data_IF_256408986920
#
_entry.id   IF_256408986920
#
_cell.length_a   1.000
_cell.length_b   1.000
_cell.length_c   1.000
_cell.angle_alpha   90.00
_cell.angle_beta   90.00
_cell.angle_gamma   90.00
#
_symmetry.space_group_name_H-M   'P 1'
#
loop_
_entity.id
_entity.type
_entity.pdbx_description
1 polymer ?
#
# COMPACT_ATOMS: atom_id res chain seq x y z
N UNK A 1 5.49 38.76 41.18
CA UNK A 1 5.27 37.43 40.92
C UNK A 1 6.74 37.15 40.83
N UNK A 2 7.03 36.58 42.23
CA UNK A 2 9.10 35.75 41.64
C UNK A 2 8.72 34.10 41.18
N UNK A 3 9.17 34.34 39.76
CA UNK A 3 9.36 32.65 39.25
C UNK A 3 10.24 32.32 40.10
N UNK A 4 10.00 30.78 40.24
CA UNK A 4 11.16 30.22 41.21
C UNK A 4 11.85 29.45 40.04
N UNK A 5 12.92 29.39 39.79
CA UNK A 5 14.10 28.38 38.93
C UNK A 5 13.77 27.67 38.03
N UNK A 6 12.66 26.26 38.40
CA UNK A 6 12.04 25.62 38.05
C UNK A 6 11.26 26.30 36.78
N UNK A 7 10.52 27.34 37.55
CA UNK A 7 9.41 27.80 36.29
C UNK A 7 9.84 28.33 35.34
N UNK A 8 10.92 28.92 35.07
CA UNK A 8 11.83 29.66 34.30
C UNK A 8 12.46 28.29 33.33
N UNK A 9 12.94 27.39 34.29
CA UNK A 9 13.56 26.07 33.02
C UNK A 9 12.45 25.16 32.20
N UNK A 10 11.57 25.51 32.77
CA UNK A 10 9.97 24.92 31.90
C UNK A 10 9.41 25.65 30.74
N UNK A 11 9.25 27.04 31.50
CA UNK A 11 9.12 27.85 30.15
C UNK A 11 9.95 27.82 29.25
N UNK A 12 11.50 28.01 29.21
CA UNK A 12 12.86 27.78 28.31
C UNK A 12 12.26 26.96 27.68
N UNK A 13 11.79 25.48 28.35
CA UNK A 13 11.77 24.16 27.42
C UNK A 13 10.32 24.21 26.34
N UNK A 14 9.38 24.82 27.21
CA UNK A 14 8.30 24.96 26.35
C UNK A 14 8.32 25.96 24.96
N UNK A 15 9.17 26.73 24.87
CA UNK A 15 9.62 27.95 23.93
C UNK A 15 10.26 26.66 22.62
N UNK A 16 11.25 26.20 23.36
CA UNK A 16 12.21 25.36 22.40
C UNK A 16 11.13 24.12 21.72
N UNK A 17 9.67 23.34 22.50
CA UNK A 17 9.25 22.98 21.88
C UNK A 17 8.07 23.41 20.78
N UNK A 18 7.83 24.56 21.23
CA UNK A 18 6.92 25.10 19.85
C UNK A 18 7.52 25.19 18.72
N UNK A 19 9.15 26.40 19.01
CA UNK A 19 9.83 26.48 17.69
C UNK A 19 9.99 24.99 17.15
N UNK A 20 10.65 24.16 17.27
CA UNK A 20 10.48 22.81 16.63
C UNK A 20 9.31 22.06 16.30
N UNK A 21 8.07 22.70 17.18
CA UNK A 21 6.82 21.87 16.31
C UNK A 21 6.59 23.15 14.79
N UNK A 22 6.65 24.13 15.28
CA UNK A 22 6.32 25.39 13.74
C UNK A 22 7.70 24.67 12.57
N UNK A 23 8.83 24.66 13.05
CA UNK A 23 10.00 23.99 12.38
C UNK A 23 9.12 22.95 11.22
N UNK A 24 9.28 21.89 12.14
CA UNK A 24 8.34 20.43 11.82
C UNK A 24 7.48 21.05 10.59
N UNK A 25 6.22 21.55 11.21
CA UNK A 25 5.42 21.69 10.50
C UNK A 25 5.37 22.57 9.38
N UNK A 26 6.19 23.79 8.99
CA UNK A 26 6.69 23.88 7.63
C UNK A 26 7.37 23.05 6.70
N UNK A 27 8.03 22.64 6.89
CA UNK A 27 9.54 22.05 6.61
C UNK A 27 8.39 20.42 6.00
N UNK A 28 7.75 19.79 6.45
CA UNK A 28 7.09 18.75 6.42
C UNK A 28 6.19 18.58 4.87
N UNK A 29 5.32 19.48 4.40
CA UNK A 29 4.88 19.80 3.19
C UNK A 29 5.56 19.65 2.56
N UNK A 30 6.80 20.47 2.16
CA UNK A 30 7.97 20.91 1.18
C UNK A 30 8.93 19.19 1.38
N UNK A 31 9.05 18.66 2.44
CA UNK A 31 10.12 17.61 2.39
C UNK A 31 9.62 16.32 1.52
N UNK A 32 8.17 16.04 2.25
CA UNK A 32 7.64 15.05 2.07
C UNK A 32 7.28 14.16 0.39
N UNK A 33 6.76 15.73 0.17
CA UNK A 33 6.61 14.79 -1.25
C UNK A 33 7.73 14.77 -2.22
N UNK A 34 9.05 15.51 -1.84
CA UNK A 34 9.93 15.23 -2.54
C UNK A 34 10.96 13.47 -2.34
N UNK A 35 10.48 13.32 -1.01
CA UNK A 35 11.27 12.36 -0.38
C UNK A 35 10.05 11.09 -1.12
N UNK A 36 8.75 11.35 -0.96
CA UNK A 36 7.74 10.09 -1.64
C UNK A 36 8.18 10.01 -3.86
N UNK A 37 8.37 11.01 -4.31
CA UNK A 37 9.33 11.16 -5.25
C UNK A 37 10.52 10.08 -5.43
N UNK A 38 11.45 10.37 -4.45
CA UNK A 38 12.52 9.99 -4.87
C UNK A 38 12.18 8.40 -4.03
N UNK A 39 11.65 8.05 -3.98
CA UNK A 39 11.48 6.43 -2.78
C UNK A 39 10.33 5.80 -3.84
N UNK A 40 9.48 6.27 -4.56
CA UNK A 40 8.36 5.65 -5.36
C UNK A 40 8.86 6.00 -7.19
N UNK A 41 9.38 6.69 -7.14
CA UNK A 41 9.58 6.82 -9.12
C UNK A 41 10.43 5.52 -9.27
N UNK A 42 9.66 5.30 -10.76
CA UNK A 42 10.43 4.03 -11.30
C UNK A 42 11.75 4.64 -12.05
N UNK A 43 13.03 4.26 -11.47
CA UNK A 43 14.47 4.95 -12.02
C UNK A 43 15.36 3.81 -12.44
N UNK A 44 15.78 3.69 -13.79
CA UNK A 44 16.99 3.26 -13.88
C UNK A 44 18.15 3.72 -14.14
N UNK A 45 19.39 2.78 -13.00
CA UNK A 45 20.45 3.81 -13.04
C UNK A 45 21.78 3.75 -14.33
N UNK A 46 22.44 4.40 -14.25
CA UNK A 46 23.35 4.06 -15.40
C UNK A 46 23.97 2.97 -15.79
N UNK A 47 24.19 2.24 -14.70
CA UNK A 47 24.65 1.06 -15.12
C UNK A 47 23.83 -0.18 -15.78
N UNK A 48 22.43 0.66 -15.69
CA UNK A 48 21.29 -0.77 -16.09
C UNK A 48 20.22 -1.11 -15.26
N UNK A 49 20.75 -0.81 -13.79
CA UNK A 49 20.39 -1.58 -12.93
C UNK A 49 19.56 -0.73 -12.34
N UNK A 50 18.30 -1.34 -11.89
CA UNK A 50 16.94 -1.05 -11.77
C UNK A 50 16.63 -0.15 -10.38
N UNK A 51 16.49 0.72 -9.93
CA UNK A 51 16.48 1.31 -8.46
C UNK A 51 15.22 1.05 -8.17
N UNK A 52 15.26 1.19 -6.51
CA UNK A 52 14.78 0.52 -5.30
C UNK A 52 13.19 0.11 -5.33
N UNK A 53 12.34 1.17 -5.98
CA UNK A 53 10.79 0.96 -6.66
C UNK A 53 10.37 0.09 -7.59
N UNK A 54 11.41 0.23 -8.70
CA UNK A 54 11.40 -0.38 -10.07
C UNK A 54 11.95 -2.04 -9.54
N UNK A 55 12.99 -2.40 -9.10
CA UNK A 55 12.81 -3.69 -8.52
C UNK A 55 11.80 -4.23 -7.53
N UNK A 56 11.63 -3.67 -6.71
CA UNK A 56 10.15 -4.09 -6.01
C UNK A 56 8.92 -4.25 -7.02
N UNK A 57 8.75 -3.43 -7.52
CA UNK A 57 7.73 -3.59 -8.69
C UNK A 57 8.03 -4.96 -9.54
N UNK A 58 9.21 -4.86 -10.23
CA UNK A 58 9.40 -5.93 -10.71
C UNK A 58 9.66 -7.35 -10.01
N UNK A 59 9.75 -7.67 -8.62
CA UNK A 59 9.93 -8.18 -7.75
C UNK A 59 8.96 -8.22 -6.62
N UNK A 60 7.66 -8.48 -6.84
CA UNK A 60 6.62 -8.13 -5.55
C UNK A 60 7.10 -9.13 -4.25
N UNK A 61 7.13 -8.59 -3.57
CA UNK A 61 7.05 -9.20 -2.24
C UNK A 61 5.76 -9.84 -1.74
N UNK A 62 4.73 -10.04 -2.35
CA UNK A 62 3.97 -10.78 -2.10
C UNK A 62 3.73 -12.00 -3.20
N UNK A 63 3.29 -13.17 -2.50
CA UNK A 63 2.77 -14.16 -3.31
C UNK A 63 1.57 -14.31 -3.55
N UNK A 64 1.28 -14.21 -5.23
CA UNK A 64 -0.35 -13.64 -5.66
C UNK A 64 -0.78 -15.32 -6.00
N UNK A 65 -2.06 -15.73 -4.79
CA UNK A 65 -2.24 -17.19 -5.44
C UNK A 65 -3.72 -16.81 -6.09
N UNK A 66 -3.74 -17.10 -7.29
CA UNK A 66 -5.36 -17.42 -7.85
C UNK A 66 -5.71 -18.62 -8.25
N UNK A 67 -6.71 -18.38 -7.27
CA UNK A 67 -8.19 -19.57 -7.35
C UNK A 67 -9.09 -19.45 -8.38
N UNK A 68 -9.13 -20.38 -8.76
CA UNK A 68 -10.64 -20.28 -10.19
C UNK A 68 -11.51 -21.14 -9.90
N UNK A 69 -12.76 -20.71 -9.46
CA UNK A 69 -13.87 -22.30 -9.48
C UNK A 69 -14.28 -22.13 -10.57
N UNK A 70 -14.99 -23.19 -11.10
CA UNK A 70 -15.87 -23.63 -12.30
C UNK A 70 -17.00 -23.86 -11.90
N UNK A 71 -17.78 -23.39 -12.90
CA UNK A 71 -19.73 -23.98 -12.58
C UNK A 71 -19.88 -25.48 -13.43
N UNK A 72 -19.95 -26.21 -13.06
CA UNK A 72 -20.00 -27.62 -13.57
C UNK A 72 -21.98 -27.55 -13.97
N UNK A 73 -22.08 -27.50 -15.13
CA UNK A 73 -23.32 -27.80 -15.70
C UNK A 73 -24.40 -29.64 -15.47
N UNK A 74 -25.78 -29.66 -14.70
CA UNK A 74 -25.86 -30.71 -14.17
C UNK A 74 -27.35 -31.44 -15.35
N UNK A 75 -27.80 -30.71 -15.62
CA UNK A 75 -28.43 -30.98 -16.77
C UNK A 75 -28.74 -30.64 -17.95
N UNK A 76 -27.61 -30.69 -18.82
CA UNK A 76 -27.07 -30.54 -20.59
C UNK A 76 -28.26 -30.42 -21.18
N UNK A 77 -28.63 -31.77 -20.87
CA UNK A 77 -29.79 -32.12 -22.36
C UNK A 77 -31.10 -31.36 -22.47
N UNK A 78 -31.97 -30.76 -21.04
CA UNK A 78 -32.49 -30.47 -20.56
C UNK A 78 -32.74 -28.67 -21.17
N UNK A 79 -31.13 -28.02 -21.10
CA UNK A 79 -30.81 -26.67 -21.45
C UNK A 79 -31.25 -26.73 -22.94
N UNK A 80 -30.62 -27.78 -23.21
CA UNK A 80 -30.20 -27.93 -24.91
C UNK A 80 -31.17 -27.59 -25.89
N UNK A 81 -32.21 -28.76 -25.39
CA UNK A 81 -33.47 -29.60 -26.52
C UNK A 81 -34.95 -28.79 -25.47
N UNK A 82 -34.56 -28.84 -24.46
CA UNK A 82 -36.15 -28.79 -23.82
C UNK A 82 -36.32 -26.90 -23.11
N UNK A 83 -34.85 -26.04 -23.37
CA UNK A 83 -34.92 -24.68 -22.61
C UNK A 83 -34.94 -24.70 -21.15
N UNK A 84 -34.87 -25.80 -20.55
CA UNK A 84 -34.60 -25.72 -19.58
C UNK A 84 -33.60 -25.03 -18.45
N UNK A 85 -34.07 -24.19 -17.40
CA UNK A 85 -32.85 -23.47 -16.55
C UNK A 85 -32.20 -24.53 -16.76
N UNK A 86 -30.37 -23.76 -16.67
CA UNK A 86 -29.49 -24.40 -16.41
C UNK A 86 -29.31 -24.88 -14.74
N UNK A 87 -28.81 -25.77 -14.11
CA UNK A 87 -28.41 -26.29 -13.01
C UNK A 87 -26.92 -26.44 -12.83
N UNK A 88 -26.28 -25.72 -11.92
CA UNK A 88 -24.70 -25.36 -11.42
C UNK A 88 -24.49 -25.97 -10.39
N UNK A 89 -22.96 -26.74 -10.42
CA UNK A 89 -22.34 -27.16 -9.03
C UNK A 89 -20.85 -26.56 -9.49
N UNK A 90 -20.82 -25.67 -7.78
CA UNK A 90 -19.48 -25.16 -8.15
C UNK A 90 -18.41 -26.08 -7.85
N UNK A 91 -17.05 -26.38 -8.74
CA UNK A 91 -16.04 -27.09 -8.75
C UNK A 91 -15.50 -26.94 -7.55
N UNK A 92 -14.31 -27.70 -7.44
CA UNK A 92 -13.12 -27.33 -5.94
C UNK A 92 -11.83 -26.03 -7.19
N UNK A 93 -12.11 -25.26 -5.63
CA UNK A 93 -10.64 -24.68 -6.22
C UNK A 93 -9.70 -24.98 -6.80
N UNK A 94 -8.91 -24.55 -8.13
CA UNK A 94 -7.86 -24.83 -8.76
C UNK A 94 -6.95 -23.38 -8.95
N UNK A 95 -5.96 -23.60 -7.66
CA UNK A 95 -4.73 -22.73 -7.66
C UNK A 95 -4.04 -22.63 -8.73
N UNK A 96 -3.48 -21.65 -9.24
CA UNK A 96 -2.37 -20.98 -9.93
C UNK A 96 -1.32 -19.93 -9.47
N UNK A 97 0.05 -20.29 -9.28
CA UNK A 97 1.12 -19.56 -8.43
C UNK A 97 1.71 -18.68 -9.65
#
# INVERSE_FOLDING_TARGET
MRLTKFEIVSLVIGILCILISITTFIVFPITYPKMVKKNLQLTQNSDTSLGFSAFMMANPPIINVMKFYFFNITNQDEMVYEGAKPRVVETNAYAVM
#
